data_IF_280627248867
#
_entry.id   IF_280627248867
#
_cell.length_a   1.000
_cell.length_b   1.000
_cell.length_c   1.000
_cell.angle_alpha   90.00
_cell.angle_beta   90.00
_cell.angle_gamma   90.00
#
_symmetry.space_group_name_H-M   'P 1'
#
loop_
_entity.id
_entity.type
_entity.pdbx_description
1 polymer ?
#
# COMPACT_ATOMS: atom_id res chain seq x y z
N UNK A 1 -16.67 -17.63 -1.10
CA UNK A 1 -15.69 -16.76 -2.17
C UNK A 1 -14.40 -15.35 -1.71
N UNK A 2 -15.69 -14.72 -1.09
CA UNK A 2 -14.98 -12.94 -0.59
C UNK A 2 -14.15 -13.30 0.97
N UNK A 3 -14.83 -14.11 1.81
CA UNK A 3 -14.39 -14.52 3.08
C UNK A 3 -12.98 -15.16 2.69
N UNK A 4 -12.88 -16.21 2.28
CA UNK A 4 -11.68 -16.78 1.49
C UNK A 4 -10.50 -15.37 0.60
N UNK A 5 -10.79 -14.75 0.51
CA UNK A 5 -9.55 -13.84 -0.28
C UNK A 5 -9.44 -12.61 1.00
N UNK A 6 -10.18 -12.12 2.04
CA UNK A 6 -9.60 -11.45 3.08
C UNK A 6 -8.64 -12.00 3.63
N UNK A 7 -9.49 -13.68 4.15
CA UNK A 7 -8.20 -14.51 5.23
C UNK A 7 -6.67 -14.46 4.36
N UNK A 8 -6.85 -15.22 3.30
CA UNK A 8 -5.89 -15.11 2.65
C UNK A 8 -4.90 -14.16 2.12
N UNK A 9 -5.18 -12.98 2.44
CA UNK A 9 -5.02 -11.48 2.21
C UNK A 9 -4.28 -10.70 3.35
N UNK A 10 -5.10 -11.58 4.40
CA UNK A 10 -5.06 -10.88 5.87
C UNK A 10 -2.90 -12.13 6.40
N UNK A 11 -4.03 -13.21 6.04
CA UNK A 11 -2.45 -14.58 6.43
C UNK A 11 -1.55 -14.22 5.69
N UNK A 12 -1.26 -12.99 4.11
CA UNK A 12 -0.14 -12.75 3.75
C UNK A 12 0.36 -11.33 4.07
N UNK A 13 -0.60 -10.22 4.75
CA UNK A 13 -0.02 -9.09 5.83
C UNK A 13 0.75 -9.36 6.59
N UNK A 14 0.03 -10.58 7.58
CA UNK A 14 0.33 -11.08 8.67
C UNK A 14 2.21 -11.16 8.64
N UNK A 15 2.37 -12.60 7.59
CA UNK A 15 3.56 -13.22 7.04
C UNK A 15 4.82 -11.54 6.78
N UNK A 16 4.07 -10.63 6.63
CA UNK A 16 5.06 -9.78 6.11
C UNK A 16 5.03 -8.39 7.23
N UNK A 17 4.42 -8.63 8.38
CA UNK A 17 4.25 -8.07 9.64
C UNK A 17 5.41 -8.93 10.47
N UNK A 18 5.57 -10.40 10.70
CA UNK A 18 6.46 -11.20 11.11
C UNK A 18 7.79 -11.27 10.67
N UNK A 19 7.88 -10.61 9.43
CA UNK A 19 9.13 -10.49 8.90
C UNK A 19 9.63 -9.17 9.70
N UNK A 20 9.24 -8.34 9.29
CA UNK A 20 9.26 -6.98 10.22
C UNK A 20 9.99 -7.01 11.50
N UNK A 21 8.86 -7.72 12.46
CA UNK A 21 9.27 -7.83 13.70
C UNK A 21 10.77 -8.66 14.17
N UNK A 22 10.87 -9.65 13.22
CA UNK A 22 11.78 -10.60 13.47
C UNK A 22 13.05 -9.45 13.02
N UNK A 23 12.80 -8.16 12.58
CA UNK A 23 14.02 -7.45 11.78
C UNK A 23 14.22 -5.89 13.08
N UNK A 24 13.51 -6.48 14.54
CA UNK A 24 12.93 -5.35 15.45
C UNK A 24 11.97 -4.29 15.04
N UNK A 25 11.47 -3.91 14.47
CA UNK A 25 10.34 -3.28 13.47
C UNK A 25 8.86 -3.56 14.11
N UNK A 26 8.90 -2.70 14.93
CA UNK A 26 6.92 -2.66 15.72
C UNK A 26 6.01 -2.32 14.20
N UNK A 27 5.46 -3.47 14.26
CA UNK A 27 4.16 -3.77 13.04
C UNK A 27 3.47 -4.54 13.39
N UNK A 28 2.12 -3.81 12.61
CA UNK A 28 0.47 -4.46 12.54
C UNK A 28 0.07 -4.57 11.15
N UNK A 29 -0.25 -5.49 10.94
CA UNK A 29 -1.08 -5.99 9.74
C UNK A 29 -2.50 -5.69 9.46
N UNK A 30 -2.76 -4.99 8.31
CA UNK A 30 -4.42 -4.67 8.09
C UNK A 30 -4.65 -4.70 6.71
N UNK A 31 -6.20 -5.45 6.27
CA UNK A 31 -6.49 -5.54 4.81
C UNK A 31 -7.64 -4.70 5.15
N UNK A 32 -7.48 -3.65 3.82
CA UNK A 32 -8.45 -2.47 3.40
C UNK A 32 -9.60 -3.06 2.70
N UNK A 33 -10.43 -3.13 2.65
CA UNK A 33 -11.74 -3.18 1.51
C UNK A 33 -12.20 -1.89 1.19
N UNK A 34 -12.43 -1.70 -0.20
CA UNK A 34 -12.35 -0.34 -0.91
C UNK A 34 -11.74 -0.35 -2.15
N UNK A 35 -12.06 1.19 -2.41
CA UNK A 35 -11.17 1.98 -3.50
C UNK A 35 -9.66 2.22 -3.00
N UNK A 36 -8.77 1.65 -3.44
CA UNK A 36 -7.15 1.87 -2.47
C UNK A 36 -6.85 3.22 -2.16
N UNK A 37 -6.98 4.52 -3.19
CA UNK A 37 -6.94 5.55 -2.85
C UNK A 37 -7.65 5.90 -1.69
N UNK A 38 -8.79 5.57 -1.68
CA UNK A 38 -9.72 6.52 -0.52
C UNK A 38 -9.76 5.84 0.27
N UNK A 39 -9.55 4.30 0.82
CA UNK A 39 -9.09 3.76 1.91
C UNK A 39 -7.56 3.93 2.45
N UNK A 40 -6.60 4.34 1.68
CA UNK A 40 -5.14 4.71 1.95
C UNK A 40 -5.80 5.98 2.24
N UNK A 41 -6.13 6.79 2.10
CA UNK A 41 -6.34 8.66 2.51
C UNK A 41 -7.36 8.43 3.94
N UNK A 42 -7.83 7.79 3.83
CA UNK A 42 -8.56 7.44 5.07
C UNK A 42 -7.88 7.02 6.41
N UNK A 43 -7.38 5.93 5.99
CA UNK A 43 -6.27 5.40 7.39
C UNK A 43 -4.81 6.06 7.69
N UNK A 44 -4.28 6.46 6.32
CA UNK A 44 -3.28 7.72 7.07
C UNK A 44 -3.55 8.67 7.82
N UNK A 45 -4.95 9.58 7.15
CA UNK A 45 -5.95 10.19 8.34
C UNK A 45 -5.82 10.43 9.77
N UNK A 46 -6.37 9.08 9.75
CA UNK A 46 -7.20 8.22 10.96
C UNK A 46 -5.51 7.87 12.07
N UNK A 47 -4.42 7.26 11.41
CA UNK A 47 -3.51 6.85 11.82
C UNK A 47 -2.66 7.77 12.14
N UNK A 48 -2.81 8.81 11.51
CA UNK A 48 -1.86 10.27 11.51
C UNK A 48 -0.03 9.82 11.26
N UNK A 49 0.01 8.74 10.04
CA UNK A 49 0.95 8.05 9.62
C UNK A 49 1.70 9.01 8.65
N UNK A 50 3.03 9.73 9.20
CA UNK A 50 3.77 10.88 8.56
C UNK A 50 4.67 10.45 7.02
N UNK A 51 4.70 8.72 6.89
CA UNK A 51 5.12 8.32 5.69
C UNK A 51 3.97 7.75 5.23
N UNK A 52 4.15 7.24 4.09
CA UNK A 52 3.68 5.86 2.98
C UNK A 52 4.54 5.52 2.23
N UNK A 53 4.94 4.37 2.73
CA UNK A 53 6.15 3.29 1.32
C UNK A 53 5.21 2.69 0.45
N UNK A 54 5.63 2.68 -0.48
CA UNK A 54 4.67 2.07 -1.29
C UNK A 54 5.45 1.45 -2.86
N UNK A 55 5.36 0.06 -3.34
CA UNK A 55 5.81 -0.22 -4.85
C UNK A 55 5.34 0.48 -5.53
N UNK A 56 6.41 1.28 -6.58
CA UNK A 56 5.79 1.64 -7.71
C UNK A 56 5.64 0.37 -8.30
N UNK A 57 4.33 -0.59 -8.90
CA UNK A 57 3.75 -1.54 -9.86
C UNK A 57 4.37 -1.41 -11.15
N UNK A 58 5.12 -2.02 -11.99
CA UNK A 58 5.20 -1.85 -12.84
C UNK A 58 3.87 -1.97 -13.81
N UNK A 59 3.59 -0.72 -13.58
CA UNK A 59 2.18 -0.25 -15.19
C UNK A 59 2.98 -0.22 -16.09
N UNK A 60 2.91 -1.23 -16.75
CA UNK A 60 3.90 -1.57 -18.24
C UNK A 60 4.11 -0.02 -19.00
N UNK A 61 4.82 -0.28 -19.53
CA UNK A 61 5.69 0.56 -20.28
C UNK A 61 4.52 1.69 -21.31
N UNK A 62 3.84 0.56 -21.57
CA UNK A 62 2.20 1.52 -22.28
C UNK A 62 1.38 2.34 -22.05
N UNK A 63 1.29 2.11 -20.10
CA UNK A 63 0.78 3.31 -19.44
C UNK A 63 1.29 4.80 -19.13
N UNK A 64 2.49 4.04 -19.30
CA UNK A 64 2.84 5.88 -19.20
C UNK A 64 2.95 7.17 -20.05
N UNK A 65 1.83 6.22 -21.17
CA UNK A 65 1.08 7.25 -22.81
C UNK A 65 -0.32 7.66 -22.11
N UNK A 66 -0.60 6.81 -20.51
CA UNK A 66 -2.01 7.14 -20.48
C UNK A 66 -2.52 7.83 -19.09
N UNK A 67 -3.12 9.03 -18.89
CA UNK A 67 -2.96 9.58 -18.07
C UNK A 67 -2.90 8.87 -16.61
N UNK A 68 -1.89 9.49 -15.76
CA UNK A 68 -2.26 8.79 -14.11
C UNK A 68 -1.66 8.10 -13.59
N UNK A 69 -0.45 7.79 -12.96
CA UNK A 69 -0.26 6.28 -12.21
C UNK A 69 -1.03 6.12 -10.46
N UNK A 70 -0.67 5.16 -10.41
CA UNK A 70 -1.65 4.63 -8.80
C UNK A 70 -0.49 5.22 -7.88
N UNK A 71 0.65 5.47 -7.60
CA UNK A 71 1.32 6.34 -6.54
C UNK A 71 0.76 7.92 -6.68
N UNK A 72 1.10 8.04 -8.06
CA UNK A 72 0.69 9.72 -8.23
C UNK A 72 -0.98 9.98 -7.66
N UNK A 73 -1.84 8.97 -8.01
CA UNK A 73 -3.55 9.05 -7.66
C UNK A 73 -3.57 9.18 -5.91
N UNK A 74 -2.54 8.36 -5.37
CA UNK A 74 -2.42 8.22 -4.41
C UNK A 74 -1.76 9.51 -3.52
N UNK A 75 -0.90 9.93 -3.92
CA UNK A 75 0.04 10.97 -3.71
C UNK A 75 -0.94 12.22 -3.22
N UNK A 76 -1.52 12.33 -4.25
CA UNK A 76 -2.44 13.88 -4.17
C UNK A 76 -4.02 13.75 -2.95
N UNK A 77 -4.03 12.66 -2.08
CA UNK A 77 -5.21 12.13 -2.05
C UNK A 77 -4.51 12.10 -0.15
N UNK A 78 -3.78 11.13 0.12
CA UNK A 78 -2.93 10.89 1.47
C UNK A 78 -2.35 12.73 1.80
N UNK A 79 -2.47 12.23 3.31
CA UNK A 79 -1.50 13.30 4.17
C UNK A 79 -0.41 13.50 4.70
N UNK A 80 0.51 12.04 4.36
CA UNK A 80 1.69 11.55 4.48
C UNK A 80 2.40 11.89 3.36
N UNK A 81 3.48 11.81 3.53
CA UNK A 81 4.57 11.79 2.55
C UNK A 81 4.34 10.43 1.91
N UNK A 82 4.98 10.48 0.04
CA UNK A 82 4.59 9.39 -0.04
C UNK A 82 6.54 8.95 -0.60
N UNK A 83 6.46 7.65 -0.29
CA UNK A 83 7.82 6.79 -1.35
C UNK A 83 7.18 5.92 -1.91
N UNK A 84 7.87 6.04 -3.37
CA UNK A 84 7.25 5.26 -4.11
C UNK A 84 8.49 4.78 -4.78
N UNK A 85 8.59 3.18 -4.47
CA UNK A 85 10.25 2.46 -4.36
C UNK A 85 9.72 1.65 -6.18
N UNK A 86 10.49 2.37 -7.31
CA UNK A 86 10.64 1.92 -8.24
C UNK A 86 11.29 -0.16 -8.12
N UNK A 87 10.81 -1.31 -8.80
CA UNK A 87 11.72 -2.21 -8.92
C UNK A 87 12.50 -2.27 -9.95
N UNK A 88 13.97 -2.24 -9.13
CA UNK A 88 15.20 -2.07 -9.89
C UNK A 88 15.63 -3.92 -10.34
N UNK A 89 15.12 -4.30 -11.76
CA UNK A 89 15.48 -5.66 -12.21
C UNK A 89 17.26 -5.38 -12.50
#
# INVERSE_FOLDING_TARGET
MKENRLDRGQALADSIADIARDRGVAASSQVLVGKQSDELARLTRQQRFDLLVMGSKDESVLKRLMRKTAPETIARKVHSSVLAIKKVA
#
